data_IF_659614739804
#
_entry.id   IF_659614739804
#
_cell.length_a   1.000
_cell.length_b   1.000
_cell.length_c   1.000
_cell.angle_alpha   90.00
_cell.angle_beta   90.00
_cell.angle_gamma   90.00
#
_symmetry.space_group_name_H-M   'P 1'
#
loop_
_entity.id
_entity.type
_entity.pdbx_description
1 polymer ?
#
# COMPACT_ATOMS: atom_id res chain seq x y z
N UNK A 1 15.56 5.91 17.41
CA UNK A 1 15.86 6.32 15.96
C UNK A 1 15.01 5.60 15.23
N UNK A 2 13.65 5.77 14.53
CA UNK A 2 12.75 4.85 13.97
C UNK A 2 13.06 4.75 12.86
N UNK A 3 13.53 3.14 12.44
CA UNK A 3 13.20 1.88 11.31
C UNK A 3 12.84 3.10 9.83
N UNK A 4 14.49 3.52 9.70
CA UNK A 4 14.62 3.67 8.35
C UNK A 4 15.00 2.72 7.32
N UNK A 5 14.76 1.54 7.68
CA UNK A 5 14.91 0.06 7.16
C UNK A 5 13.68 -0.70 6.36
N UNK A 6 12.70 -0.36 7.50
CA UNK A 6 11.14 -1.12 7.02
C UNK A 6 10.16 0.55 5.60
N UNK A 7 10.88 1.62 5.67
CA UNK A 7 10.68 2.41 5.13
C UNK A 7 10.99 2.35 3.82
N UNK A 8 12.49 1.98 3.66
CA UNK A 8 12.80 1.59 2.60
C UNK A 8 12.49 0.01 1.89
N UNK A 9 12.71 -0.84 2.53
CA UNK A 9 11.79 -2.27 1.92
C UNK A 9 10.52 -1.70 1.38
N UNK A 10 9.71 -1.14 2.53
CA UNK A 10 8.40 -0.72 1.82
C UNK A 10 8.24 0.39 0.46
N UNK A 11 8.95 1.08 0.61
CA UNK A 11 9.51 2.01 -1.07
C UNK A 11 9.69 1.31 -1.86
N UNK A 12 10.94 0.31 -1.62
CA UNK A 12 11.18 -0.92 -2.99
C UNK A 12 10.02 -2.19 -3.00
N UNK A 13 8.92 -2.20 -2.27
CA UNK A 13 7.79 -2.97 -2.51
C UNK A 13 6.95 -2.41 -3.40
N UNK A 14 7.07 -1.07 -3.41
CA UNK A 14 6.06 0.04 -4.32
C UNK A 14 6.41 -0.21 -5.43
N UNK A 15 7.60 -0.50 -5.77
CA UNK A 15 8.40 -0.28 -7.02
C UNK A 15 8.16 -1.76 -8.49
N UNK A 16 6.75 -1.71 -8.89
CA UNK A 16 5.94 -2.49 -9.21
C UNK A 16 6.09 -2.56 -10.81
N UNK A 17 5.42 -3.06 -11.85
CA UNK A 17 5.89 -3.37 -13.08
C UNK A 17 4.50 -2.59 -13.45
N UNK A 18 3.61 -2.09 -12.83
CA UNK A 18 2.36 -1.30 -13.28
C UNK A 18 2.54 0.00 -12.64
N UNK A 19 2.56 1.50 -13.77
CA UNK A 19 3.10 2.67 -13.26
C UNK A 19 2.01 2.87 -12.47
N UNK A 20 0.70 3.06 -12.90
CA UNK A 20 -0.44 3.33 -11.92
C UNK A 20 -0.21 3.04 -10.69
N UNK A 21 -0.18 1.73 -10.41
CA UNK A 21 -0.14 1.18 -8.86
C UNK A 21 1.62 2.05 -8.26
N UNK A 22 2.07 1.79 -9.20
CA UNK A 22 3.58 2.51 -8.16
C UNK A 22 3.34 3.86 -8.04
N UNK A 23 2.77 5.11 -8.61
CA UNK A 23 2.32 6.15 -8.50
C UNK A 23 1.37 6.38 -6.89
N UNK A 24 0.61 5.04 -7.23
CA UNK A 24 -0.73 5.40 -5.92
C UNK A 24 -0.15 5.00 -4.70
N UNK A 25 0.72 3.95 -4.56
CA UNK A 25 1.55 3.03 -3.82
C UNK A 25 2.71 4.83 -3.27
N UNK A 26 3.54 5.34 -3.93
CA UNK A 26 4.06 6.12 -3.75
C UNK A 26 3.91 6.91 -3.11
N UNK A 27 2.75 7.77 -3.41
CA UNK A 27 1.89 8.73 -3.69
C UNK A 27 1.32 8.50 -1.52
N UNK A 28 1.00 7.13 -1.66
CA UNK A 28 0.22 6.97 -0.08
C UNK A 28 1.59 6.86 1.04
N UNK A 29 2.61 5.94 0.02
CA UNK A 29 3.53 6.17 1.14
C UNK A 29 4.59 7.18 1.69
N UNK A 30 4.63 7.77 1.04
CA UNK A 30 4.83 9.28 1.31
C UNK A 30 4.51 10.26 2.38
N UNK A 31 2.87 9.95 2.19
CA UNK A 31 2.23 10.93 3.03
C UNK A 31 2.06 9.74 4.53
N UNK A 32 2.13 8.44 4.87
CA UNK A 32 1.82 7.72 5.42
C UNK A 32 3.18 7.06 5.94
N UNK A 33 4.69 7.35 5.60
CA UNK A 33 5.52 6.84 6.19
C UNK A 33 6.35 6.68 7.36
N UNK A 34 5.72 8.39 7.98
CA UNK A 34 5.81 8.26 9.66
C UNK A 34 4.93 7.63 10.05
N UNK A 35 3.68 7.27 9.42
CA UNK A 35 2.48 6.60 10.38
C UNK A 35 3.14 4.61 9.96
N UNK A 36 3.54 4.61 8.93
CA UNK A 36 3.89 3.35 8.64
C UNK A 36 5.03 2.69 9.41
N UNK A 37 6.12 4.18 9.22
CA UNK A 37 7.28 3.76 10.47
C UNK A 37 6.95 3.28 11.83
N UNK A 38 6.05 4.26 12.33
CA UNK A 38 5.72 3.66 13.50
C UNK A 38 4.75 2.32 13.88
N UNK A 39 4.53 1.62 12.83
CA UNK A 39 3.48 0.36 12.98
C UNK A 39 2.37 0.63 12.60
N UNK A 40 1.89 1.81 11.85
CA UNK A 40 0.32 2.01 11.41
C UNK A 40 0.38 0.53 10.32
N UNK A 41 -0.84 0.32 9.92
CA UNK A 41 -1.33 -0.63 8.82
C UNK A 41 -0.45 -1.70 9.22
N UNK A 42 -0.45 -2.61 9.46
CA UNK A 42 0.23 -4.00 9.39
C UNK A 42 -0.37 -4.44 8.31
N UNK A 43 -1.01 -4.40 7.69
CA UNK A 43 -1.73 -5.43 6.54
C UNK A 43 -1.02 -4.29 5.17
N UNK A 44 -0.55 -3.58 5.39
CA UNK A 44 -0.20 -2.85 3.89
C UNK A 44 1.00 -3.90 3.78
N UNK A 45 2.50 -3.85 4.38
CA UNK A 45 3.33 -4.54 4.49
C UNK A 45 2.91 -6.27 3.96
N UNK A 46 1.70 -6.34 4.42
CA UNK A 46 1.13 -8.21 4.12
C UNK A 46 0.56 -8.44 2.77
N UNK A 47 -0.20 -6.79 2.57
CA UNK A 47 -0.68 -6.64 1.23
C UNK A 47 0.66 -6.78 -0.08
N UNK A 48 1.48 -5.64 0.17
CA UNK A 48 2.80 -5.46 -0.32
C UNK A 48 3.43 -6.94 -0.81
N UNK A 49 3.44 -7.95 -0.49
CA UNK A 49 3.52 -9.38 -0.74
C UNK A 49 2.94 -10.03 -1.84
N UNK A 50 1.88 -9.75 -1.93
CA UNK A 50 0.89 -10.03 -3.05
C UNK A 50 1.21 -9.41 -4.83
N UNK A 51 0.56 -10.23 -5.63
CA UNK A 51 1.14 -9.39 -7.17
C UNK A 51 0.47 -8.59 -7.46
N UNK A 52 1.05 -7.72 -8.76
CA UNK A 52 0.57 -6.40 -9.24
C UNK A 52 -0.27 -6.78 -9.17
N UNK A 53 -0.84 -8.04 -10.30
CA UNK A 53 -2.65 -7.59 -10.67
C UNK A 53 -3.17 -7.81 -9.76
N UNK A 54 -2.91 -8.71 -8.34
CA UNK A 54 -4.22 -8.89 -7.25
C UNK A 54 -4.50 -7.01 -6.84
N UNK A 55 -3.33 -6.76 -6.77
CA UNK A 55 -3.45 -5.43 -5.81
C UNK A 55 -4.27 -4.16 -6.74
N UNK A 56 -3.84 -4.43 -7.73
CA UNK A 56 -4.81 -3.47 -8.69
C UNK A 56 -6.31 -4.06 -9.18
N UNK A 57 -6.64 -5.22 -9.08
CA UNK A 57 -7.75 -5.88 -8.67
C UNK A 57 -8.20 -5.75 -7.47
N UNK A 58 -7.28 -5.37 -6.23
CA UNK A 58 -8.68 -4.93 -4.78
C UNK A 58 -8.31 -2.93 -4.77
N UNK A 59 -7.49 -3.04 -5.37
CA UNK A 59 -7.89 -1.46 -5.95
C UNK A 59 -9.38 -0.81 -6.35
N UNK A 60 -9.14 -1.52 -7.45
CA UNK A 60 -10.30 -1.51 -8.47
C UNK A 60 -12.10 -1.78 -8.22
N UNK A 61 -11.64 -2.84 -6.70
CA UNK A 61 -13.14 -3.59 -6.69
C UNK A 61 -12.79 -4.26 -5.23
N UNK A 62 -12.63 -2.84 -4.37
CA UNK A 62 -12.60 -3.31 -3.02
C UNK A 62 -13.70 -3.65 -2.18
N UNK A 63 -14.77 -4.47 -2.52
CA UNK A 63 -16.00 -5.09 -2.27
C UNK A 63 -15.71 -6.35 -2.74
N UNK A 64 -14.54 -6.87 -2.83
CA UNK A 64 -14.09 -8.41 -3.14
C UNK A 64 -13.39 -8.87 -1.65
N UNK A 65 -13.56 -10.08 -1.02
CA UNK A 65 -13.96 -10.78 -0.34
C UNK A 65 -12.34 -10.91 0.38
N UNK A 66 -11.50 -11.05 -0.56
CA UNK A 66 -10.10 -11.44 -0.51
C UNK A 66 -9.25 -9.72 0.14
N UNK A 67 -10.16 -8.68 -0.55
CA UNK A 67 -9.85 -7.56 -0.11
C UNK A 67 -10.08 -7.02 0.91
N UNK A 68 -11.37 -7.78 1.80
CA UNK A 68 -11.74 -7.19 3.12
C UNK A 68 -10.95 -6.49 3.84
N UNK A 69 -10.09 -7.42 4.73
CA UNK A 69 -8.86 -7.61 5.15
C UNK A 69 -8.28 -6.31 5.02
N UNK A 70 -8.13 -5.96 3.66
CA UNK A 70 -7.46 -4.46 3.16
C UNK A 70 -8.19 -3.26 2.90
N UNK A 71 -9.86 -3.61 3.19
CA UNK A 71 -10.55 -2.71 2.40
C UNK A 71 -10.35 -1.27 2.95
N UNK A 72 -10.24 -1.35 4.41
CA UNK A 72 -9.94 0.35 4.76
C UNK A 72 -9.16 0.75 4.05
N UNK A 73 -7.86 0.28 4.27
CA UNK A 73 -6.54 0.19 3.54
C UNK A 73 -6.71 0.85 2.20
N UNK A 74 -7.22 0.23 1.25
CA UNK A 74 -7.47 0.36 -0.08
C UNK A 74 -8.41 1.53 -0.33
N UNK A 75 -9.41 1.90 0.94
CA UNK A 75 -10.11 2.87 0.40
C UNK A 75 -9.25 4.03 0.69
N UNK A 76 -8.50 3.98 2.06
CA UNK A 76 -6.96 5.24 2.20
C UNK A 76 -6.18 5.44 1.14
N UNK A 77 -6.17 4.77 0.22
CA UNK A 77 -5.30 4.73 -0.93
C UNK A 77 -5.94 5.95 -1.72
N UNK A 78 -6.86 5.52 -2.02
CA UNK A 78 -7.89 5.38 -3.11
C UNK A 78 -8.31 6.77 -2.59
N UNK A 79 -8.41 7.42 -1.61
CA UNK A 79 -9.07 8.68 -0.63
C UNK A 79 -7.88 9.72 -0.96
N UNK A 80 -6.44 9.29 -0.54
CA UNK A 80 -5.26 10.18 -1.05
C UNK A 80 -4.72 10.05 -2.33
N UNK A 81 -5.10 9.84 -3.12
CA UNK A 81 -5.13 9.27 -4.50
C UNK A 81 -5.61 10.57 -5.57
N UNK A 82 -6.82 11.15 -5.20
CA UNK A 82 -8.02 11.41 -5.95
C UNK A 82 -7.29 13.11 -5.49
#
# INVERSE_FOLDING_TARGET
MPDNDRSRRLQWLCRRGMKELDVLLERFLRDEATALGQGAWPGFEEMLREEDDVLWDWLMNPALPAAERYRKLLERIRERSA
#
